data_IF_488282640003
#
_entry.id   IF_488282640003
#
_cell.length_a   1.000
_cell.length_b   1.000
_cell.length_c   1.000
_cell.angle_alpha   90.00
_cell.angle_beta   90.00
_cell.angle_gamma   90.00
#
_symmetry.space_group_name_H-M   'P 1'
#
loop_
_entity.id
_entity.type
_entity.pdbx_description
1 polymer ?
#
# COMPACT_ATOMS: atom_id res chain seq x y z
N UNK A 1 20.31 8.02 72.72
CA UNK A 1 20.15 7.64 71.47
C UNK A 1 19.04 8.64 70.63
N UNK A 2 19.42 9.15 69.44
CA UNK A 2 18.79 9.76 69.05
C UNK A 2 18.07 9.70 68.00
N UNK A 3 16.67 9.87 68.44
CA UNK A 3 15.83 9.62 66.90
C UNK A 3 15.36 10.78 66.19
N UNK A 4 15.93 10.30 64.63
CA UNK A 4 15.81 10.89 63.53
C UNK A 4 14.46 10.93 62.96
N UNK A 5 13.42 12.57 62.78
CA UNK A 5 12.56 12.09 61.60
C UNK A 5 12.37 11.76 60.46
N UNK A 6 12.13 10.46 59.73
CA UNK A 6 12.05 10.13 58.68
C UNK A 6 10.91 11.54 57.62
N UNK A 7 11.72 12.39 56.91
CA UNK A 7 10.78 12.99 55.79
C UNK A 7 10.59 12.61 55.03
N UNK A 8 9.18 11.68 54.76
CA UNK A 8 8.65 11.22 53.39
C UNK A 8 8.25 12.39 51.86
N UNK A 9 9.53 12.58 51.24
CA UNK A 9 9.44 13.66 50.39
C UNK A 9 8.46 12.46 49.15
N UNK A 10 6.56 12.63 49.24
CA UNK A 10 6.12 12.33 48.09
C UNK A 10 6.82 13.34 46.72
N UNK A 11 7.68 12.52 46.01
CA UNK A 11 7.09 12.87 44.42
C UNK A 11 6.13 12.77 43.48
N UNK A 12 5.12 14.06 43.31
CA UNK A 12 4.73 14.09 42.97
C UNK A 12 4.80 14.15 41.18
N UNK A 13 4.53 13.14 40.44
CA UNK A 13 4.83 12.75 39.31
C UNK A 13 3.82 13.25 38.53
N UNK A 14 3.82 13.82 37.71
CA UNK A 14 3.10 14.64 36.73
C UNK A 14 2.35 13.30 35.98
N UNK A 15 1.05 13.39 36.05
CA UNK A 15 0.10 12.51 34.99
C UNK A 15 0.33 13.16 33.86
N UNK A 16 1.23 12.82 32.97
CA UNK A 16 0.95 13.26 31.29
C UNK A 16 0.07 12.55 31.06
N UNK A 17 -1.43 12.91 31.20
CA UNK A 17 -2.73 12.73 29.87
C UNK A 17 -2.22 12.61 29.13
N UNK A 18 -1.47 11.68 28.31
CA UNK A 18 -1.75 11.77 27.12
C UNK A 18 -3.32 11.61 26.45
N UNK A 19 -3.09 12.50 26.07
CA UNK A 19 -4.43 12.95 25.26
C UNK A 19 -3.80 12.32 23.66
N UNK A 20 -4.88 10.84 23.51
CA UNK A 20 -5.46 10.31 22.40
C UNK A 20 -5.71 11.57 21.54
N UNK A 21 -5.18 12.18 20.87
CA UNK A 21 -5.91 13.16 20.01
C UNK A 21 -6.74 11.94 19.13
N UNK A 22 -8.30 11.86 18.86
CA UNK A 22 -9.12 11.78 18.37
C UNK A 22 -8.59 12.13 16.88
N UNK A 23 -7.75 11.32 16.01
CA UNK A 23 -7.15 11.72 14.78
C UNK A 23 -8.47 11.32 13.55
N UNK A 24 -9.66 10.94 13.69
CA UNK A 24 -10.95 10.93 13.28
C UNK A 24 -11.52 12.23 12.51
N UNK A 25 -10.83 13.20 12.84
CA UNK A 25 -11.84 14.54 12.79
C UNK A 25 -11.17 15.60 11.47
N UNK A 26 -10.15 15.36 10.93
CA UNK A 26 -8.98 16.24 9.92
C UNK A 26 -9.35 16.04 8.87
N UNK A 27 -9.62 14.76 8.09
CA UNK A 27 -9.75 14.38 7.02
C UNK A 27 -10.73 14.79 6.24
N UNK A 28 -11.47 15.34 5.04
CA UNK A 28 -12.12 16.12 4.58
C UNK A 28 -12.33 14.66 3.43
N UNK A 29 -12.50 13.48 3.84
CA UNK A 29 -12.70 12.39 3.11
C UNK A 29 -12.02 11.17 4.04
N UNK A 30 -11.21 9.94 3.22
CA UNK A 30 -11.26 8.77 4.19
C UNK A 30 -9.61 8.59 4.05
N UNK A 31 -9.63 7.49 5.36
CA UNK A 31 -8.05 6.87 5.20
C UNK A 31 -7.91 5.78 4.66
N UNK A 32 -6.39 5.95 4.22
CA UNK A 32 -5.91 4.65 3.68
C UNK A 32 -4.89 4.63 4.32
N UNK A 33 -4.45 3.41 4.65
CA UNK A 33 -3.01 3.07 5.45
C UNK A 33 -2.87 4.42 6.40
N UNK A 34 -3.28 5.04 7.35
CA UNK A 34 -3.21 6.24 7.84
C UNK A 34 -2.94 7.66 7.14
N UNK A 35 -2.95 7.52 5.56
CA UNK A 35 -3.17 8.68 4.91
C UNK A 35 -4.33 9.22 4.41
N UNK A 36 -4.74 10.32 4.43
CA UNK A 36 -5.82 11.10 4.32
C UNK A 36 -6.03 11.29 2.79
N UNK A 37 -7.01 10.74 2.08
CA UNK A 37 -7.03 10.91 0.70
C UNK A 37 -8.99 11.69 0.81
N UNK A 38 -9.00 12.80 -0.47
CA UNK A 38 -9.65 13.84 -0.70
C UNK A 38 -11.20 12.88 -1.47
N UNK A 39 -12.36 13.43 -0.31
CA UNK A 39 -13.69 12.93 -0.90
C UNK A 39 -14.01 13.10 -2.39
N UNK A 40 -14.73 12.04 -2.61
CA UNK A 40 -15.36 12.12 -4.34
C UNK A 40 -13.90 11.62 -5.17
N UNK A 41 -12.75 11.33 -4.83
CA UNK A 41 -11.24 10.56 -5.81
C UNK A 41 -11.19 9.38 -5.85
N UNK A 42 -11.48 9.03 -7.28
CA UNK A 42 -10.84 7.62 -7.80
C UNK A 42 -9.39 7.68 -8.12
N UNK A 43 -8.60 6.80 -7.66
CA UNK A 43 -7.47 6.61 -8.31
C UNK A 43 -6.44 5.34 -7.89
N UNK A 44 -5.54 4.63 -8.17
CA UNK A 44 -4.46 3.90 -7.81
C UNK A 44 -4.05 4.11 -6.56
N UNK A 45 -4.34 3.11 -5.49
CA UNK A 45 -3.69 2.81 -4.30
C UNK A 45 -2.90 1.66 -4.05
N UNK A 46 -1.42 1.99 -4.21
CA UNK A 46 -0.05 1.45 -4.37
C UNK A 46 -0.08 1.25 -2.76
N UNK A 47 0.73 0.11 -2.31
CA UNK A 47 1.24 -0.44 -1.05
C UNK A 47 2.66 -1.06 -1.48
N UNK A 48 3.15 -1.51 -0.82
CA UNK A 48 4.42 -2.58 -1.06
C UNK A 48 4.20 -3.66 -1.80
N UNK A 49 2.65 -4.11 -1.16
CA UNK A 49 2.35 -5.33 -1.29
C UNK A 49 1.15 -5.37 -2.41
N UNK A 50 0.69 -4.36 -2.39
CA UNK A 50 -0.64 -4.50 -3.39
C UNK A 50 -1.36 -3.13 -4.25
N UNK A 51 -1.72 -3.05 -5.46
CA UNK A 51 -2.36 -2.37 -5.92
C UNK A 51 -4.02 -2.38 -6.59
N UNK A 52 -4.67 -1.22 -5.98
CA UNK A 52 -5.87 -1.17 -5.72
C UNK A 52 -6.59 -0.18 -6.30
N UNK A 53 -7.17 0.13 -7.02
CA UNK A 53 -8.39 1.69 -7.38
C UNK A 53 -8.89 1.30 -6.29
N UNK A 54 -9.55 2.62 -6.29
CA UNK A 54 -10.20 2.68 -5.10
C UNK A 54 -11.12 4.67 -5.01
N UNK A 55 -11.93 4.13 -4.40
CA UNK A 55 -12.99 5.86 -4.69
C UNK A 55 -13.29 5.87 -3.29
N UNK A 56 -13.16 7.21 -3.14
CA UNK A 56 -13.29 7.80 -1.72
C UNK A 56 -14.45 8.17 -1.56
N UNK A 57 -15.41 7.65 -0.88
CA UNK A 57 -16.91 8.24 -0.38
C UNK A 57 -16.74 8.26 1.26
N UNK A 58 -17.17 9.36 1.75
CA UNK A 58 -17.26 10.12 2.89
C UNK A 58 -15.97 9.52 3.63
N UNK A 59 -15.81 9.15 5.09
CA UNK A 59 -14.94 8.23 6.02
C UNK A 59 -14.62 6.80 5.52
N UNK A 60 -15.29 6.81 4.48
CA UNK A 60 -14.64 5.20 3.76
C UNK A 60 -14.15 4.83 2.44
N UNK A 61 -13.71 3.80 2.22
CA UNK A 61 -13.12 3.98 0.87
C UNK A 61 -13.97 2.44 0.26
N UNK A 62 -14.09 2.21 -1.31
CA UNK A 62 -14.70 1.29 -2.19
C UNK A 62 -13.42 0.69 -2.65
N UNK A 63 -13.22 -0.42 -2.74
CA UNK A 63 -12.31 -0.84 -3.83
C UNK A 63 -13.26 -1.31 -5.03
N UNK A 64 -12.53 -0.63 -6.15
CA UNK A 64 -13.23 -1.06 -7.72
C UNK A 64 -12.64 -1.53 -8.46
N UNK A 65 -11.40 -2.25 -8.17
CA UNK A 65 -10.24 -2.69 -9.18
C UNK A 65 -8.85 -3.24 -8.16
N UNK A 66 -8.46 -4.79 -8.18
CA UNK A 66 -6.96 -5.45 -8.00
C UNK A 66 -6.18 -5.33 -9.10
N UNK A 67 -5.07 -5.31 -8.70
CA UNK A 67 -4.13 -5.24 -9.26
C UNK A 67 -3.31 -6.27 -9.05
N UNK A 68 -2.50 -6.90 -10.30
CA UNK A 68 -1.36 -7.55 -9.72
C UNK A 68 -0.06 -6.50 -9.47
N UNK A 69 0.73 -6.93 -8.48
CA UNK A 69 1.58 -5.60 -8.30
C UNK A 69 3.36 -6.42 -8.95
N UNK A 70 4.17 -5.88 -9.68
CA UNK A 70 5.40 -6.27 -10.21
C UNK A 70 6.76 -5.86 -9.34
N UNK A 71 7.69 -6.40 -9.61
CA UNK A 71 8.78 -5.93 -9.16
C UNK A 71 9.14 -4.59 -9.30
N UNK A 72 8.49 -3.76 -9.86
CA UNK A 72 9.10 -2.51 -10.39
C UNK A 72 8.35 -1.48 -9.95
N UNK A 73 7.29 -2.07 -8.85
CA UNK A 73 5.71 -1.02 -8.84
C UNK A 73 5.02 -0.88 -9.65
N UNK A 74 4.69 -1.75 -10.57
CA UNK A 74 3.86 -1.37 -11.48
C UNK A 74 2.45 -2.14 -11.08
N UNK A 75 1.59 -1.71 -11.31
CA UNK A 75 0.04 -2.26 -11.70
C UNK A 75 -0.57 -2.70 -13.04
N UNK A 76 -0.49 -4.36 -12.98
CA UNK A 76 -0.95 -5.15 -14.12
C UNK A 76 -2.10 -5.25 -13.98
N UNK A 77 -2.70 -5.06 -15.07
CA UNK A 77 -4.56 -5.69 -15.16
C UNK A 77 -4.49 -7.21 -15.28
N UNK A 78 -5.94 -7.71 -14.70
CA UNK A 78 -6.23 -9.49 -15.08
C UNK A 78 -6.19 -9.38 -16.38
N UNK A 79 -5.46 -10.71 -16.57
CA UNK A 79 -5.42 -11.13 -18.11
C UNK A 79 -3.85 -10.55 -18.88
N UNK A 80 -3.66 -9.31 -18.12
CA UNK A 80 -2.01 -8.90 -19.12
C UNK A 80 -0.92 -9.58 -18.60
N UNK A 81 -0.42 -9.91 -19.70
CA UNK A 81 0.93 -10.45 -19.55
C UNK A 81 2.39 -10.11 -20.19
N UNK A 82 3.39 -9.44 -19.06
CA UNK A 82 4.70 -9.06 -19.36
C UNK A 82 5.92 -10.03 -19.11
N UNK A 83 6.61 -9.88 -20.35
CA UNK A 83 7.90 -11.11 -20.60
C UNK A 83 8.86 -10.56 -19.71
N UNK A 84 9.59 -10.95 -18.62
CA UNK A 84 10.66 -10.66 -18.12
C UNK A 84 12.10 -11.93 -17.27
N UNK A 85 12.75 -11.34 -16.81
CA UNK A 85 13.54 -12.38 -16.02
C UNK A 85 13.92 -13.04 -15.12
N UNK A 86 13.92 -14.08 -14.46
CA UNK A 86 13.48 -14.64 -12.86
C UNK A 86 14.76 -15.93 -13.05
N UNK A 87 15.49 -15.57 -12.09
CA UNK A 87 16.78 -16.79 -11.84
C UNK A 87 17.31 -16.98 -12.95
N UNK A 88 17.53 -15.86 -14.03
CA UNK A 88 17.87 -16.12 -15.52
C UNK A 88 17.43 -17.07 -16.22
N UNK A 89 15.97 -17.40 -16.04
CA UNK A 89 15.40 -17.76 -17.04
C UNK A 89 14.49 -16.99 -17.46
N UNK A 90 14.38 -16.48 -18.65
CA UNK A 90 13.07 -15.89 -19.73
C UNK A 90 11.54 -16.52 -18.92
N UNK A 91 11.07 -15.48 -18.79
CA UNK A 91 9.23 -15.93 -18.47
C UNK A 91 8.71 -15.25 -18.67
N UNK A 92 7.29 -15.40 -19.16
CA UNK A 92 5.99 -14.02 -18.83
C UNK A 92 5.04 -14.44 -17.76
N UNK A 93 5.42 -13.38 -17.03
CA UNK A 93 4.11 -12.72 -16.10
C UNK A 93 3.12 -12.98 -17.04
N UNK A 94 1.81 -13.70 -15.43
CA UNK A 94 0.79 -13.01 -16.00
C UNK A 94 0.06 -13.11 -14.80
N UNK A 95 -0.82 -11.66 -15.03
CA UNK A 95 -1.90 -11.22 -14.06
C UNK A 95 -2.92 -11.82 -13.64
N UNK A 96 -3.10 -12.75 -12.43
CA UNK A 96 -4.48 -13.44 -12.59
C UNK A 96 -5.34 -12.81 -11.21
N UNK A 97 -6.24 -12.15 -11.46
CA UNK A 97 -6.91 -12.07 -10.25
C UNK A 97 -8.65 -12.72 -10.02
N UNK A 98 -8.47 -13.54 -9.35
CA UNK A 98 -9.61 -14.60 -8.93
C UNK A 98 -10.37 -14.12 -7.75
N UNK A 99 -11.20 -14.07 -7.45
CA UNK A 99 -12.35 -13.05 -6.19
C UNK A 99 -11.09 -12.30 -5.44
N UNK A 100 -11.11 -11.62 -6.11
CA UNK A 100 -10.80 -9.64 -5.41
C UNK A 100 -8.64 -10.62 -4.77
N UNK A 101 -8.28 -11.43 -5.25
CA UNK A 101 -6.84 -12.42 -4.72
C UNK A 101 -6.30 -12.11 -6.11
N UNK A 102 -5.42 -11.02 -5.98
CA UNK A 102 -4.03 -10.78 -7.51
C UNK A 102 -2.92 -11.97 -6.97
N UNK A 103 -2.90 -12.34 -8.04
CA UNK A 103 -1.77 -13.35 -8.07
C UNK A 103 -0.84 -13.24 -9.71
N UNK A 104 0.71 -13.24 -9.42
CA UNK A 104 1.17 -13.20 -10.22
C UNK A 104 1.75 -14.85 -11.10
N UNK A 105 0.88 -15.26 -12.11
CA UNK A 105 1.59 -16.58 -12.64
C UNK A 105 3.00 -16.19 -13.89
N UNK A 106 3.54 -16.83 -13.53
CA UNK A 106 5.23 -17.75 -14.09
C UNK A 106 5.02 -18.42 -15.20
N UNK A 107 5.14 -18.41 -16.13
CA UNK A 107 5.43 -19.28 -17.06
C UNK A 107 6.65 -19.09 -17.82
N UNK A 108 7.57 -20.19 -17.86
CA UNK A 108 8.82 -20.43 -18.55
C UNK A 108 8.91 -20.05 -20.11
N UNK A 109 9.53 -19.69 -20.59
CA UNK A 109 9.73 -19.20 -22.17
C UNK A 109 11.09 -20.07 -22.46
N UNK A 110 10.94 -21.47 -23.06
CA UNK A 110 12.47 -21.20 -23.66
C UNK A 110 13.59 -21.13 -24.62
N UNK A 111 12.50 -19.35 -25.31
CA UNK A 111 12.82 -18.50 -25.89
C UNK A 111 13.42 -17.05 -24.91
N UNK A 112 14.58 -16.90 -25.09
CA UNK A 112 14.43 -15.06 -24.68
C UNK A 112 15.05 -14.56 -25.72
N UNK A 113 13.52 -13.36 -26.10
CA UNK A 113 13.28 -11.71 -26.57
C UNK A 113 14.48 -10.98 -26.10
N UNK A 114 14.50 -10.14 -27.18
CA UNK A 114 14.64 -8.70 -26.63
C UNK A 114 14.06 -7.90 -25.74
N UNK A 115 12.99 -8.29 -25.87
CA UNK A 115 11.79 -8.13 -24.50
C UNK A 115 12.22 -8.49 -22.88
N UNK A 116 12.82 -9.59 -22.88
CA UNK A 116 12.93 -10.29 -21.96
C UNK A 116 14.21 -9.67 -20.84
N UNK A 117 15.11 -9.25 -22.11
CA UNK A 117 16.43 -8.47 -21.20
C UNK A 117 15.89 -6.76 -21.07
N UNK A 118 15.36 -6.21 -22.47
CA UNK A 118 15.33 -4.61 -22.04
C UNK A 118 13.70 -3.92 -21.86
N UNK A 119 12.60 -4.85 -21.40
CA UNK A 119 12.01 -4.80 -21.02
C UNK A 119 11.54 -3.41 -20.58
N UNK A 120 11.32 -2.68 -20.95
CA UNK A 120 10.69 -0.61 -20.82
C UNK A 120 9.33 -0.93 -20.28
N UNK A 121 9.15 -1.24 -19.14
CA UNK A 121 7.90 -1.31 -18.74
C UNK A 121 7.19 0.12 -18.85
N UNK A 122 6.15 -0.01 -19.42
CA UNK A 122 5.31 1.15 -19.70
C UNK A 122 4.85 1.85 -18.66
N UNK A 123 4.86 3.23 -17.73
CA UNK A 123 4.84 3.56 -16.38
C UNK A 123 3.28 3.20 -16.51
N UNK A 124 2.65 2.93 -15.31
CA UNK A 124 1.46 2.65 -15.18
C UNK A 124 0.52 3.45 -15.60
N UNK A 125 -0.45 3.58 -17.15
CA UNK A 125 -1.46 4.60 -16.99
C UNK A 125 -2.36 5.61 -16.14
N UNK A 126 -2.50 4.80 -14.97
CA UNK A 126 -3.20 5.17 -13.90
C UNK A 126 -2.60 6.42 -12.57
N UNK A 127 -3.34 7.15 -12.42
CA UNK A 127 -3.03 8.26 -11.70
C UNK A 127 -3.34 7.73 -10.12
N UNK A 128 -2.02 8.22 -9.56
CA UNK A 128 -2.50 7.88 -8.02
C UNK A 128 -3.40 8.68 -7.45
N UNK A 129 -4.17 7.99 -6.58
CA UNK A 129 -5.50 8.71 -6.13
C UNK A 129 -4.71 9.82 -5.11
N UNK A 130 -5.70 11.10 -5.20
CA UNK A 130 -4.77 12.88 -4.54
C UNK A 130 -4.89 12.38 -3.14
N UNK A 131 -3.77 12.80 -2.73
CA UNK A 131 -3.87 13.02 -1.18
C UNK A 131 -4.55 14.87 -0.81
N UNK A 132 -5.56 14.66 0.44
CA UNK A 132 -5.50 15.69 0.90
C UNK A 132 -4.62 16.18 1.98
#
# INVERSE_FOLDING_TARGET
>A
MQTFPIVFLSLAVPVTYIFTANISSECNGCYLDGKCFCNHTIGLFRTLYECREVMCIGKSYRILKWYCKDNRDNCLEHGEHRPGVLNNQCVMFTCIVWRKIPRMGVRRNFVCTLEHVYSYWKNSTHKEIDQC
#
